data_IF_923438121693
#
_entry.id   IF_923438121693
#
_cell.length_a   1.000
_cell.length_b   1.000
_cell.length_c   1.000
_cell.angle_alpha   90.00
_cell.angle_beta   90.00
_cell.angle_gamma   90.00
#
_symmetry.space_group_name_H-M   'P 1'
#
loop_
_entity.id
_entity.type
_entity.pdbx_description
1 polymer ?
#
# COMPACT_ATOMS: atom_id res chain seq x y z
N UNK A 1 7.18 -5.85 -24.97
CA UNK A 1 5.97 -5.83 -25.01
C UNK A 1 4.70 -7.07 -25.24
N UNK A 2 5.32 -7.73 -24.60
CA UNK A 2 4.85 -9.58 -24.50
C UNK A 2 4.28 -9.99 -23.14
N UNK A 3 3.58 -9.69 -22.44
CA UNK A 3 3.32 -10.07 -21.17
C UNK A 3 2.23 -9.38 -20.46
N UNK A 4 1.61 -9.13 -21.53
CA UNK A 4 0.17 -8.89 -21.10
C UNK A 4 -0.91 -8.82 -22.10
N UNK A 5 -0.60 -9.35 -23.03
CA UNK A 5 -1.41 -9.82 -24.07
C UNK A 5 -1.53 -10.98 -23.91
N UNK A 6 -1.21 -12.11 -23.63
CA UNK A 6 -2.04 -13.71 -23.04
C UNK A 6 -2.69 -14.20 -22.04
N UNK A 7 -2.93 -12.96 -21.27
CA UNK A 7 -4.48 -12.82 -20.03
C UNK A 7 -5.67 -12.72 -21.06
N UNK A 8 -5.50 -12.66 -22.27
CA UNK A 8 -7.02 -12.29 -22.81
C UNK A 8 -7.87 -13.17 -23.39
N UNK A 9 -6.92 -14.55 -23.97
CA UNK A 9 -7.01 -14.91 -24.50
C UNK A 9 -7.62 -16.94 -23.91
N UNK A 10 -8.24 -16.86 -22.62
CA UNK A 10 -8.77 -18.10 -21.90
C UNK A 10 -9.49 -17.80 -21.50
N UNK A 11 -10.68 -17.02 -21.97
CA UNK A 11 -11.86 -16.76 -21.63
C UNK A 11 -13.11 -16.40 -22.78
N UNK A 12 -12.90 -16.96 -23.88
CA UNK A 12 -13.73 -17.36 -25.01
C UNK A 12 -13.60 -18.76 -25.44
N UNK A 13 -13.90 -19.79 -24.86
CA UNK A 13 -13.97 -21.53 -25.58
C UNK A 13 -15.23 -22.14 -24.86
N UNK A 14 -16.35 -21.60 -24.50
CA UNK A 14 -17.31 -22.52 -24.76
C UNK A 14 -18.87 -21.82 -25.15
N UNK A 15 -18.86 -22.31 -26.29
CA UNK A 15 -20.32 -22.95 -26.79
C UNK A 15 -20.72 -22.97 -28.29
N UNK A 16 -20.25 -23.82 -28.70
CA UNK A 16 -21.01 -23.99 -30.13
C UNK A 16 -21.36 -25.57 -30.37
N UNK A 17 -22.60 -25.85 -30.07
CA UNK A 17 -23.38 -27.19 -30.69
C UNK A 17 -23.92 -28.61 -30.18
N UNK A 18 -25.16 -28.00 -29.84
CA UNK A 18 -25.88 -29.41 -30.08
C UNK A 18 -27.20 -28.71 -30.66
N UNK A 19 -27.91 -28.27 -31.41
CA UNK A 19 -29.35 -28.81 -31.80
C UNK A 19 -30.15 -29.76 -31.96
N UNK A 20 -30.45 -30.42 -30.54
CA UNK A 20 -31.51 -31.39 -30.35
C UNK A 20 -31.99 -31.49 -29.19
N UNK A 21 -33.01 -31.04 -28.52
CA UNK A 21 -33.58 -31.35 -27.11
C UNK A 21 -34.63 -30.39 -27.29
N UNK A 22 -35.64 -30.07 -27.80
CA UNK A 22 -36.82 -29.32 -28.09
C UNK A 22 -38.25 -30.31 -28.27
N UNK A 23 -38.13 -31.45 -28.08
CA UNK A 23 -39.39 -32.35 -28.46
C UNK A 23 -39.41 -33.41 -26.82
N UNK A 24 -38.89 -33.05 -25.96
CA UNK A 24 -39.34 -33.89 -24.24
C UNK A 24 -39.89 -32.94 -23.35
N UNK A 25 -39.57 -31.31 -23.53
CA UNK A 25 -40.04 -30.75 -22.12
C UNK A 25 -42.23 -30.62 -22.50
N UNK A 26 -42.18 -31.04 -23.41
CA UNK A 26 -44.08 -30.47 -23.38
C UNK A 26 -44.50 -31.71 -23.05
N UNK A 27 -44.49 -32.56 -22.47
CA UNK A 27 -44.97 -33.88 -21.99
C UNK A 27 -45.14 -33.85 -20.06
N UNK A 28 -44.24 -32.96 -19.76
CA UNK A 28 -43.82 -32.67 -18.12
C UNK A 28 -44.64 -31.09 -17.66
N UNK A 29 -45.43 -30.66 -18.51
CA UNK A 29 -45.72 -29.22 -18.63
C UNK A 29 -47.54 -29.64 -18.84
N UNK A 30 -48.19 -30.77 -18.40
CA UNK A 30 -49.41 -31.44 -18.72
C UNK A 30 -49.97 -31.86 -17.32
N UNK A 31 -48.98 -32.83 -16.71
CA UNK A 31 -49.23 -32.95 -15.52
C UNK A 31 -48.69 -32.24 -14.52
N UNK A 32 -48.31 -31.51 -14.20
CA UNK A 32 -47.85 -30.55 -13.48
C UNK A 32 -49.23 -29.25 -13.10
N UNK A 33 -50.03 -29.05 -14.15
CA UNK A 33 -51.11 -28.79 -14.82
C UNK A 33 -52.30 -29.18 -13.70
N UNK A 34 -52.60 -30.39 -14.27
CA UNK A 34 -53.67 -31.20 -13.78
C UNK A 34 -53.56 -31.54 -12.34
N UNK A 35 -52.15 -31.42 -10.93
CA UNK A 35 -52.09 -31.46 -10.06
C UNK A 35 -52.54 -30.06 -9.18
N UNK A 36 -52.56 -28.95 -9.87
CA UNK A 36 -52.47 -26.98 -9.49
C UNK A 36 -53.94 -27.15 -9.88
N UNK A 37 -54.99 -27.89 -10.49
CA UNK A 37 -56.13 -27.61 -10.82
C UNK A 37 -57.19 -28.49 -9.35
N UNK A 38 -56.70 -29.56 -9.25
CA UNK A 38 -57.14 -30.79 -8.25
C UNK A 38 -57.10 -29.42 -6.69
N UNK A 39 -56.24 -28.58 -6.48
CA UNK A 39 -56.34 -28.28 -5.00
C UNK A 39 -56.69 -27.24 -5.06
N UNK A 40 -57.60 -26.85 -6.00
CA UNK A 40 -58.95 -25.94 -6.01
C UNK A 40 -59.80 -25.81 -5.32
N UNK A 41 -60.52 -27.01 -5.54
CA UNK A 41 -61.80 -27.66 -5.15
C UNK A 41 -62.40 -28.27 -3.76
N UNK A 42 -61.18 -27.91 -2.78
CA UNK A 42 -61.83 -28.51 -1.25
C UNK A 42 -61.21 -27.60 -0.63
N UNK A 43 -61.59 -26.78 -0.10
CA UNK A 43 -61.32 -26.08 1.32
C UNK A 43 -61.11 -24.57 1.24
N UNK A 44 -62.52 -24.20 1.80
CA UNK A 44 -62.60 -22.84 2.59
C UNK A 44 -61.33 -21.74 3.15
N UNK A 45 -61.81 -20.54 2.62
CA UNK A 45 -61.48 -19.39 3.06
C UNK A 45 -61.13 -19.80 4.50
N UNK A 46 -59.93 -19.30 4.41
CA UNK A 46 -58.98 -19.05 6.07
C UNK A 46 -58.28 -17.86 5.51
N UNK A 47 -59.20 -16.73 5.77
CA UNK A 47 -58.72 -15.44 5.61
C UNK A 47 -57.80 -15.04 7.27
N UNK A 48 -56.66 -15.85 7.27
CA UNK A 48 -55.58 -15.49 8.59
C UNK A 48 -54.27 -15.65 7.97
N UNK A 49 -53.31 -15.16 7.27
CA UNK A 49 -52.22 -14.80 7.22
C UNK A 49 -52.00 -15.80 8.21
N UNK A 50 -50.82 -16.64 7.97
CA UNK A 50 -50.43 -17.72 8.52
C UNK A 50 -50.01 -17.05 9.77
N UNK A 51 -49.24 -17.66 10.62
CA UNK A 51 -48.09 -16.97 11.76
C UNK A 51 -46.97 -16.28 11.03
N UNK A 52 -46.78 -17.64 10.20
CA UNK A 52 -45.27 -17.64 10.01
C UNK A 52 -45.10 -16.82 8.32
N UNK A 53 -46.65 -16.81 7.84
CA UNK A 53 -46.22 -15.81 6.42
C UNK A 53 -45.55 -14.30 6.80
N UNK A 54 -46.85 -13.88 8.38
CA UNK A 54 -46.36 -12.62 8.80
C UNK A 54 -45.52 -12.33 9.36
N UNK A 55 -44.77 -13.73 9.74
CA UNK A 55 -43.29 -13.62 10.42
C UNK A 55 -42.05 -13.27 9.12
N UNK A 56 -42.43 -14.15 8.40
CA UNK A 56 -41.72 -14.07 7.07
C UNK A 56 -42.18 -12.59 6.25
N UNK A 57 -43.09 -12.02 6.32
CA UNK A 57 -43.27 -10.57 5.33
C UNK A 57 -42.57 -9.22 6.91
N UNK A 58 -42.41 -9.88 7.90
CA UNK A 58 -41.87 -8.94 8.78
C UNK A 58 -40.05 -8.85 8.44
N UNK A 59 -39.70 -10.51 8.28
CA UNK A 59 -38.26 -10.11 7.92
C UNK A 59 -38.14 -10.01 6.67
N UNK A 60 -38.69 -10.29 6.18
CA UNK A 60 -38.58 -9.62 4.61
C UNK A 60 -38.29 -8.02 4.44
N UNK A 61 -39.22 -7.48 5.23
CA UNK A 61 -39.21 -5.84 5.70
C UNK A 61 -38.17 -5.44 6.39
N UNK A 62 -37.43 -6.04 7.18
CA UNK A 62 -36.58 -5.66 7.89
C UNK A 62 -35.36 -5.99 7.19
N UNK A 63 -35.27 -7.03 5.98
CA UNK A 63 -34.03 -7.54 5.07
C UNK A 63 -34.39 -6.25 4.38
N UNK A 64 -35.42 -6.09 3.75
CA UNK A 64 -35.14 -4.54 2.75
C UNK A 64 -34.94 -3.37 3.41
N UNK A 65 -35.43 -2.94 4.48
CA UNK A 65 -34.44 -1.77 5.52
C UNK A 65 -33.35 -1.47 5.57
N UNK A 66 -32.44 -2.80 6.28
CA UNK A 66 -31.43 -3.37 6.11
C UNK A 66 -30.70 -2.64 4.82
N UNK A 67 -31.06 -4.00 3.78
CA UNK A 67 -30.54 -3.68 2.61
C UNK A 67 -30.43 -1.81 2.03
N UNK A 68 -31.28 -1.13 2.52
CA UNK A 68 -31.54 0.03 2.13
C UNK A 68 -30.83 0.82 2.83
N UNK A 69 -30.74 0.79 3.94
CA UNK A 69 -29.27 1.33 4.85
C UNK A 69 -28.43 1.00 4.39
N UNK A 70 -27.80 -0.23 4.35
CA UNK A 70 -26.53 -0.07 3.92
C UNK A 70 -26.16 0.06 2.11
N UNK A 71 -27.10 0.35 1.39
CA UNK A 71 -27.44 0.60 -0.06
C UNK A 71 -27.06 1.86 0.20
N UNK A 72 -27.62 3.10 1.03
CA UNK A 72 -27.26 4.07 1.22
C UNK A 72 -25.91 5.08 2.10
N UNK A 73 -25.22 3.79 3.06
CA UNK A 73 -24.17 4.08 3.50
C UNK A 73 -23.19 3.78 2.09
N UNK A 74 -23.23 2.58 1.52
CA UNK A 74 -22.44 2.69 0.53
C UNK A 74 -22.50 3.02 -0.67
N UNK A 75 -23.59 4.06 -1.04
CA UNK A 75 -23.85 5.35 -1.34
C UNK A 75 -22.53 6.37 -1.19
N UNK A 76 -22.21 6.47 -0.21
CA UNK A 76 -21.28 7.54 0.78
C UNK A 76 -20.26 6.55 0.47
N UNK A 77 -19.87 5.59 0.55
CA UNK A 77 -18.66 4.73 0.65
C UNK A 77 -17.37 5.85 -0.20
N UNK A 78 -16.35 6.13 0.28
CA UNK A 78 -15.31 6.54 -0.86
C UNK A 78 -14.31 5.40 -0.78
N UNK A 79 -14.19 4.82 -1.80
CA UNK A 79 -12.97 3.44 -2.26
C UNK A 79 -11.27 4.25 -2.29
N UNK A 80 -10.96 4.37 -1.90
CA UNK A 80 -8.80 4.64 -2.12
C UNK A 80 -8.56 3.48 -2.31
N UNK A 81 -7.71 3.38 -3.96
CA UNK A 81 -6.91 2.27 -3.86
C UNK A 81 -5.18 2.86 -3.98
N UNK A 82 -4.56 2.07 -2.58
CA UNK A 82 -2.66 2.92 -3.14
C UNK A 82 -2.18 1.96 -3.54
N UNK A 83 -1.48 2.66 -4.57
CA UNK A 83 -0.57 1.73 -5.80
C UNK A 83 0.67 2.48 -6.12
N UNK A 84 1.77 1.94 -6.08
CA UNK A 84 3.28 2.26 -6.46
C UNK A 84 4.04 1.21 -5.97
N UNK A 85 5.53 1.53 -6.22
CA UNK A 85 6.41 0.15 -6.37
C UNK A 85 6.62 0.17 -4.58
N UNK A 86 7.17 -1.33 -4.73
CA UNK A 86 7.38 -1.68 -3.09
C UNK A 86 8.80 -0.48 -2.24
N UNK A 87 8.20 -0.24 -1.37
CA UNK A 87 8.98 0.70 -0.53
C UNK A 87 8.27 1.98 -0.67
N UNK A 88 7.75 2.22 -1.38
CA UNK A 88 6.99 3.78 -1.61
C UNK A 88 6.40 4.37 -0.67
N UNK A 89 5.95 4.12 0.30
CA UNK A 89 5.15 4.70 1.71
C UNK A 89 4.09 4.28 1.60
N UNK A 90 3.24 3.50 0.99
CA UNK A 90 1.60 3.17 0.82
C UNK A 90 1.22 2.78 2.17
N UNK A 91 1.96 1.67 2.89
CA UNK A 91 1.71 1.21 4.54
C UNK A 91 1.84 2.40 5.39
N UNK A 92 2.89 3.30 5.20
CA UNK A 92 3.43 3.89 6.22
C UNK A 92 1.80 5.43 6.18
N UNK A 93 1.22 5.78 4.55
CA UNK A 93 0.10 6.21 5.04
C UNK A 93 -1.39 5.60 5.40
N UNK A 94 -1.10 4.35 5.25
CA UNK A 94 -2.70 3.88 6.32
C UNK A 94 -2.06 3.58 7.20
N UNK A 95 -1.12 3.99 7.67
CA UNK A 95 -0.66 3.76 9.18
C UNK A 95 -1.13 4.91 9.84
N UNK A 96 -0.94 5.91 9.20
CA UNK A 96 -1.09 7.63 9.35
C UNK A 96 -2.68 7.75 9.46
N UNK A 97 -3.57 7.07 8.11
CA UNK A 97 -4.93 6.87 8.27
C UNK A 97 -5.59 6.63 10.11
N UNK A 98 -4.96 5.87 10.31
CA UNK A 98 -4.96 5.27 11.64
C UNK A 98 -4.58 6.48 12.71
N UNK A 99 -3.74 7.21 12.77
CA UNK A 99 -3.04 7.72 13.67
C UNK A 99 -4.08 8.95 13.37
N UNK A 100 -4.43 9.70 12.49
CA UNK A 100 -5.11 11.02 12.25
C UNK A 100 -6.60 11.02 12.51
N UNK A 101 -7.17 9.73 12.44
CA UNK A 101 -8.33 9.65 11.30
C UNK A 101 -9.41 8.78 12.61
N UNK A 102 -8.36 8.19 13.27
CA UNK A 102 -8.99 7.24 14.66
C UNK A 102 -7.86 7.66 15.83
N UNK A 103 -8.33 6.31 17.09
CA UNK A 103 -7.70 7.02 18.35
C UNK A 103 -6.01 6.71 18.89
N UNK A 104 -5.30 6.58 16.91
CA UNK A 104 -4.21 5.81 17.00
C UNK A 104 -4.02 4.85 17.21
N UNK A 105 -2.13 4.10 17.43
CA UNK A 105 -1.92 3.04 18.12
C UNK A 105 -2.07 2.97 19.80
N UNK A 106 -2.46 1.91 20.44
CA UNK A 106 -2.46 1.77 21.79
C UNK A 106 -1.40 1.66 22.07
N UNK A 107 -1.41 1.72 23.51
CA UNK A 107 -0.04 0.99 23.99
C UNK A 107 0.10 -0.44 23.68
N UNK A 108 -0.74 -0.93 24.04
CA UNK A 108 -1.03 -3.24 23.85
C UNK A 108 -0.44 -3.47 22.20
N UNK A 109 -1.27 -2.13 21.42
CA UNK A 109 -0.79 -2.34 19.87
C UNK A 109 0.68 -2.37 19.21
N UNK A 110 1.09 -0.88 20.08
CA UNK A 110 2.26 -0.90 20.28
C UNK A 110 3.52 -1.70 20.79
N UNK A 111 3.40 -2.30 21.61
CA UNK A 111 3.92 -3.57 22.37
C UNK A 111 4.24 -4.59 21.30
N UNK A 112 3.26 -5.09 20.45
CA UNK A 112 2.99 -5.91 18.93
C UNK A 112 3.93 -5.71 18.08
N UNK A 113 4.77 -4.33 17.84
CA UNK A 113 5.47 -3.39 16.95
C UNK A 113 6.86 -3.72 17.52
N UNK A 114 6.89 -4.08 18.52
CA UNK A 114 8.36 -4.41 19.76
C UNK A 114 9.27 -5.20 18.73
N UNK A 115 8.90 -6.48 18.16
CA UNK A 115 9.92 -7.81 17.76
C UNK A 115 10.07 -6.83 16.67
N UNK A 116 9.09 -6.20 15.98
CA UNK A 116 9.36 -5.83 14.12
C UNK A 116 10.38 -4.73 14.09
N UNK A 117 10.38 -3.38 15.00
CA UNK A 117 11.35 -2.65 15.65
C UNK A 117 12.52 -3.25 15.65
N UNK A 118 13.01 -4.50 16.73
CA UNK A 118 13.86 -4.87 17.05
C UNK A 118 14.56 -5.83 15.52
N UNK A 119 13.74 -6.61 15.06
CA UNK A 119 14.21 -7.08 13.48
C UNK A 119 14.82 -6.32 12.42
N UNK A 120 13.95 -4.92 12.58
CA UNK A 120 14.29 -4.14 11.56
C UNK A 120 15.62 -3.49 11.69
N UNK A 121 16.36 -3.39 12.93
CA UNK A 121 17.09 -2.63 13.87
C UNK A 121 18.30 -3.53 13.26
N UNK A 122 18.02 -4.86 13.46
CA UNK A 122 19.00 -5.97 13.84
C UNK A 122 19.45 -6.08 12.45
N UNK A 123 18.31 -5.98 11.32
CA UNK A 123 18.92 -6.75 9.94
C UNK A 123 19.33 -5.25 9.48
N UNK A 124 19.11 -4.08 9.81
CA UNK A 124 19.58 -2.61 8.94
C UNK A 124 21.15 -2.99 9.52
N UNK A 125 21.52 -3.06 10.51
CA UNK A 125 23.09 -3.26 11.17
C UNK A 125 23.80 -4.30 10.40
N UNK A 126 23.31 -5.61 10.07
CA UNK A 126 23.37 -6.57 9.78
C UNK A 126 23.66 -6.41 7.93
N UNK A 127 23.15 -5.55 7.33
CA UNK A 127 23.19 -5.02 6.15
C UNK A 127 23.99 -4.34 5.70
N UNK A 128 24.70 -3.61 6.77
CA UNK A 128 25.48 -2.60 6.69
C UNK A 128 26.77 -3.20 6.89
N UNK A 129 26.85 -4.40 7.65
CA UNK A 129 28.54 -4.87 7.82
C UNK A 129 28.29 -6.12 6.68
N UNK A 130 27.84 -6.46 6.18
CA UNK A 130 27.82 -7.17 4.82
C UNK A 130 28.07 -6.45 3.45
N UNK A 131 27.65 -5.06 3.59
CA UNK A 131 27.75 -4.24 2.02
C UNK A 131 29.30 -4.03 2.61
N UNK A 132 30.31 -3.43 4.03
CA UNK A 132 31.50 -3.47 4.11
C UNK A 132 32.24 -4.17 3.46
N UNK A 133 32.16 -5.70 3.77
CA UNK A 133 32.95 -6.86 3.02
C UNK A 133 33.20 -6.45 1.28
N UNK A 134 31.48 -6.39 0.91
CA UNK A 134 31.40 -5.92 -0.53
C UNK A 134 32.26 -5.11 -1.24
N UNK A 135 31.93 -3.68 -0.55
CA UNK A 135 33.01 -2.29 -0.48
C UNK A 135 34.02 -2.25 -0.54
N UNK A 136 34.71 -3.65 0.46
CA UNK A 136 36.33 -3.12 0.86
C UNK A 136 36.72 -2.02 1.46
N UNK A 137 35.37 -2.10 2.53
CA UNK A 137 35.75 -0.94 3.62
C UNK A 137 35.97 -1.55 5.38
N UNK A 138 37.13 -1.12 5.31
CA UNK A 138 37.59 -1.46 6.82
C UNK A 138 36.77 -1.03 8.29
N UNK A 139 37.23 -1.36 9.00
CA UNK A 139 36.68 -0.68 10.84
C UNK A 139 38.01 0.55 10.69
N UNK A 140 37.16 1.06 11.34
CA UNK A 140 38.71 1.98 11.75
C UNK A 140 38.72 1.39 13.57
N UNK A 141 38.07 0.95 14.02
CA UNK A 141 38.73 0.03 15.00
C UNK A 141 38.72 -1.73 15.04
N UNK A 142 39.38 -1.98 14.51
CA UNK A 142 39.87 -3.46 14.49
C UNK A 142 39.50 -4.58 15.23
N UNK A 143 38.99 -4.06 16.43
CA UNK A 143 38.27 -4.74 17.20
C UNK A 143 37.01 -5.22 17.23
N UNK A 144 36.36 -4.10 15.92
CA UNK A 144 34.70 -3.91 15.44
C UNK A 144 34.60 -5.33 14.64
N UNK A 145 35.62 -5.80 14.35
CA UNK A 145 35.84 -7.55 13.44
C UNK A 145 35.06 -8.47 14.77
N UNK A 146 34.98 -8.99 15.57
CA UNK A 146 34.99 -9.52 16.74
C UNK A 146 33.52 -9.34 16.78
N UNK A 147 33.11 -7.86 17.01
CA UNK A 147 31.48 -7.48 17.15
C UNK A 147 30.65 -7.78 16.00
N UNK A 148 31.27 -8.15 14.70
CA UNK A 148 30.79 -8.34 13.88
C UNK A 148 30.43 -10.13 13.80
N UNK A 149 30.98 -10.70 14.44
CA UNK A 149 31.37 -11.94 14.59
C UNK A 149 30.18 -12.35 15.42
N UNK A 150 30.22 -11.49 16.40
CA UNK A 150 29.00 -11.27 17.46
C UNK A 150 27.67 -11.48 16.93
N UNK A 151 27.74 -10.61 16.37
CA UNK A 151 26.66 -10.00 15.50
C UNK A 151 25.87 -10.85 14.78
N UNK A 152 26.43 -11.57 13.88
CA UNK A 152 25.96 -12.41 13.53
C UNK A 152 25.30 -14.15 14.48
N UNK A 153 26.27 -14.45 14.94
CA UNK A 153 26.18 -15.52 16.07
C UNK A 153 25.02 -14.94 16.64
N UNK A 154 24.33 -14.15 17.28
CA UNK A 154 23.34 -13.64 18.12
C UNK A 154 21.65 -13.17 17.38
N UNK A 155 22.10 -12.44 16.14
CA UNK A 155 20.80 -11.90 15.54
C UNK A 155 19.98 -13.11 15.01
N UNK A 156 20.52 -14.22 14.82
CA UNK A 156 19.28 -15.23 14.33
C UNK A 156 18.53 -15.98 15.46
N UNK A 157 19.01 -16.33 16.73
CA UNK A 157 18.31 -16.42 17.98
C UNK A 157 17.31 -15.31 18.58
N UNK A 158 17.82 -13.92 18.58
CA UNK A 158 17.42 -13.08 19.04
C UNK A 158 15.84 -12.65 17.90
N UNK A 159 15.89 -12.66 15.93
CA UNK A 159 15.07 -12.40 15.63
C UNK A 159 13.66 -13.65 16.20
N UNK A 160 14.39 -14.58 16.16
CA UNK A 160 13.54 -15.87 16.62
C UNK A 160 12.37 -15.34 17.45
N UNK A 161 13.06 -15.03 18.41
CA UNK A 161 12.52 -14.76 19.64
C UNK A 161 11.88 -13.29 19.93
N UNK A 162 12.28 -12.58 18.85
CA UNK A 162 11.35 -11.25 18.80
C UNK A 162 12.01 -10.03 19.92
N UNK A 163 13.18 -10.16 20.48
CA UNK A 163 13.92 -9.66 21.23
C UNK A 163 15.24 -9.16 21.08
N UNK A 164 15.48 -8.45 21.85
CA UNK A 164 17.11 -7.55 21.82
C UNK A 164 17.74 -7.63 23.18
N UNK A 165 18.41 -8.80 23.01
CA UNK A 165 19.34 -9.31 24.43
C UNK A 165 20.35 -8.01 24.65
N UNK A 166 21.45 -7.29 26.16
CA UNK A 166 21.61 -6.28 25.89
C UNK A 166 23.02 -6.52 25.74
N UNK A 167 23.42 -7.81 25.27
CA UNK A 167 25.36 -8.30 24.76
C UNK A 167 24.68 -7.90 23.29
N UNK A 168 23.77 -8.04 22.62
CA UNK A 168 23.30 -7.68 21.55
C UNK A 168 23.37 -5.90 20.98
N UNK A 169 22.34 -5.55 21.91
CA UNK A 169 22.60 -4.53 21.60
C UNK A 169 23.92 -3.26 22.05
N UNK A 170 24.41 -3.83 22.86
CA UNK A 170 26.02 -3.46 23.20
C UNK A 170 26.89 -3.39 21.34
N UNK A 171 26.74 -4.92 21.28
CA UNK A 171 27.39 -4.87 20.19
C UNK A 171 27.05 -3.86 18.85
N UNK A 172 25.33 -3.66 18.84
CA UNK A 172 25.39 -3.29 17.60
C UNK A 172 25.37 -1.71 17.84
N UNK A 173 25.47 -0.88 19.43
CA UNK A 173 25.74 -0.06 19.35
C UNK A 173 27.46 0.42 19.24
N UNK A 174 28.27 -0.34 19.24
CA UNK A 174 29.60 -0.25 19.45
C UNK A 174 29.98 -0.56 17.91
N UNK A 175 29.20 -1.19 16.98
CA UNK A 175 29.57 -1.24 15.14
C UNK A 175 29.23 -0.03 14.92
N UNK A 176 27.51 0.82 15.07
CA UNK A 176 27.20 1.83 14.94
C UNK A 176 28.19 3.00 14.92
N UNK A 177 28.55 3.08 16.47
CA UNK A 177 29.65 4.31 16.19
C UNK A 177 31.23 4.13 15.66
N UNK A 178 31.35 3.08 14.69
CA UNK A 178 32.58 2.65 14.02
C UNK A 178 33.14 4.25 12.79
N UNK A 179 33.96 4.31 12.81
CA UNK A 179 33.68 5.37 11.50
C UNK A 179 33.98 4.61 10.06
N UNK A 180 34.31 3.33 10.38
CA UNK A 180 34.33 2.77 8.89
C UNK A 180 32.43 2.46 8.64
N UNK A 181 32.07 1.64 9.09
CA UNK A 181 30.66 1.65 9.39
C UNK A 181 29.55 2.49 9.32
N UNK A 182 29.96 3.73 9.69
CA UNK A 182 29.15 5.22 9.19
C UNK A 182 29.61 5.46 7.82
N UNK A 183 31.10 5.06 7.46
CA UNK A 183 31.48 5.66 5.87
C UNK A 183 30.60 4.57 4.76
N UNK A 184 30.71 3.36 5.70
CA UNK A 184 29.90 2.53 4.50
C UNK A 184 28.26 2.76 4.80
N UNK A 185 28.09 3.74 5.62
CA UNK A 185 26.21 3.86 5.81
C UNK A 185 26.23 5.04 4.78
N UNK A 186 27.26 5.83 4.45
CA UNK A 186 27.06 7.29 3.46
C UNK A 186 27.01 6.51 2.29
N UNK A 187 27.35 5.46 1.98
CA UNK A 187 27.16 4.66 1.09
C UNK A 187 26.05 3.67 0.32
N UNK A 188 25.02 4.03 1.19
CA UNK A 188 23.86 2.99 1.13
C UNK A 188 23.12 2.57 -0.19
N UNK A 189 23.41 3.71 -0.92
CA UNK A 189 22.66 3.43 -2.43
C UNK A 189 23.54 2.44 -3.19
N UNK A 190 24.41 2.12 -3.33
CA UNK A 190 25.07 0.78 -3.55
C UNK A 190 24.74 -0.63 -2.87
N UNK A 191 24.09 -0.86 -1.94
CA UNK A 191 23.09 -1.62 -1.43
C UNK A 191 21.69 -1.64 -1.40
N UNK A 192 21.12 -2.58 -0.97
CA UNK A 192 19.80 -2.98 -0.11
C UNK A 192 19.59 -2.25 1.49
N UNK A 193 19.38 -1.06 1.57
CA UNK A 193 19.24 -0.54 3.25
C UNK A 193 17.39 -0.14 3.02
N UNK A 194 17.12 -0.50 4.83
CA UNK A 194 15.97 0.37 4.77
C UNK A 194 16.01 2.06 5.65
N UNK A 195 15.31 2.26 5.11
CA UNK A 195 15.02 3.68 5.14
C UNK A 195 15.79 4.29 6.75
N UNK A 196 14.68 3.94 7.64
CA UNK A 196 14.49 4.31 8.62
C UNK A 196 15.61 3.33 10.12
N UNK A 197 17.06 2.54 8.92
CA UNK A 197 18.12 2.32 9.55
C UNK A 197 18.70 3.22 10.06
N UNK A 198 19.15 4.93 10.34
CA UNK A 198 19.72 5.59 11.17
C UNK A 198 18.92 6.33 12.54
N UNK A 199 17.43 6.56 11.91
CA UNK A 199 16.72 6.65 13.01
C UNK A 199 16.28 5.48 14.02
N UNK A 200 16.51 3.93 14.03
CA UNK A 200 16.38 3.18 14.72
C UNK A 200 17.81 3.18 15.21
N UNK A 201 19.05 3.17 14.81
CA UNK A 201 20.66 2.74 15.19
C UNK A 201 20.87 4.02 15.96
N UNK A 202 20.26 4.84 15.94
CA UNK A 202 20.99 6.27 16.55
C UNK A 202 20.31 6.34 17.75
N UNK A 203 18.73 5.76 18.18
CA UNK A 203 18.07 5.65 19.53
C UNK A 203 18.08 4.05 20.35
N UNK A 204 19.84 4.03 19.74
CA UNK A 204 20.19 2.49 20.63
C UNK A 204 19.69 2.36 22.01
N UNK A 205 19.99 3.61 22.33
CA UNK A 205 19.68 3.60 24.37
C UNK A 205 18.23 3.24 24.57
N UNK A 206 17.23 4.06 23.79
CA UNK A 206 16.21 3.97 24.12
C UNK A 206 15.52 2.20 23.45
N UNK A 207 15.80 1.81 22.39
CA UNK A 207 15.53 0.64 22.00
C UNK A 207 15.83 -0.59 22.38
N UNK A 208 17.21 -0.60 23.38
CA UNK A 208 17.81 -1.39 24.11
C UNK A 208 17.16 -1.76 25.82
N UNK A 209 15.93 -0.70 26.33
CA UNK A 209 15.75 -0.69 27.04
C UNK A 209 14.34 -2.16 27.50
N UNK A 210 15.32 -2.48 28.51
CA UNK A 210 13.53 -3.84 28.58
C UNK A 210 12.65 -3.57 28.73
N UNK A 211 12.17 -2.40 29.39
CA UNK A 211 11.05 -1.55 29.26
C UNK A 211 10.52 -0.81 28.55
N UNK A 212 11.05 -0.93 27.13
CA UNK A 212 11.10 -0.40 25.77
C UNK A 212 9.54 -0.65 25.34
N UNK A 213 9.34 0.52 25.03
CA UNK A 213 7.73 0.61 24.18
C UNK A 213 7.54 1.23 22.97
N UNK A 214 7.28 0.73 21.87
CA UNK A 214 7.72 1.49 20.74
C UNK A 214 6.22 2.59 20.83
N UNK A 215 6.90 3.91 20.79
CA UNK A 215 6.21 4.86 19.65
C UNK A 215 4.99 5.04 18.48
N UNK A 216 4.62 5.70 18.43
CA UNK A 216 3.69 5.70 17.44
C UNK A 216 4.71 5.86 16.04
N UNK A 217 6.05 6.76 16.39
CA UNK A 217 6.90 7.10 15.06
C UNK A 217 7.75 6.12 14.71
N UNK A 218 7.96 5.25 15.73
CA UNK A 218 8.30 3.52 15.83
C UNK A 218 7.67 2.81 14.40
N UNK A 219 6.68 3.00 15.05
CA UNK A 219 5.59 2.32 14.21
C UNK A 219 5.01 2.35 12.99
N UNK A 220 5.17 4.13 12.61
CA UNK A 220 5.24 4.08 11.08
C UNK A 220 7.00 4.20 10.58
N UNK A 221 7.93 3.81 11.08
CA UNK A 221 8.81 3.33 10.77
C UNK A 221 9.37 2.07 10.29
N UNK A 222 8.08 1.32 11.18
CA UNK A 222 8.46 0.24 11.08
C UNK A 222 8.30 -0.76 9.31
N UNK A 223 8.98 -1.51 8.84
CA UNK A 223 8.54 -2.08 7.57
C UNK A 223 8.69 -3.31 7.99
N UNK A 224 7.33 -4.01 7.58
CA UNK A 224 6.91 -5.17 7.07
C UNK A 224 6.38 -5.14 5.65
N UNK A 225 6.76 -6.43 5.01
CA UNK A 225 6.58 -6.80 3.66
C UNK A 225 5.10 -7.23 3.50
N UNK A 226 4.24 -6.12 3.03
CA UNK A 226 2.79 -6.28 2.84
C UNK A 226 2.90 -7.59 1.72
N UNK A 227 2.02 -8.28 1.72
CA UNK A 227 1.69 -9.42 1.38
C UNK A 227 -0.09 -9.72 0.54
N UNK A 228 -0.66 -9.63 -0.63
CA UNK A 228 -1.71 -9.31 -0.34
C UNK A 228 -2.10 -8.25 -0.35
N UNK A 229 -3.75 -7.98 0.02
CA UNK A 229 -4.50 -7.14 -0.05
C UNK A 229 -5.17 -6.56 1.38
N UNK A 230 -4.32 -5.76 2.37
CA UNK A 230 -4.96 -5.22 3.37
C UNK A 230 -5.81 -3.84 3.40
N UNK A 231 -6.99 -3.81 3.99
CA UNK A 231 -8.28 -3.51 4.31
C UNK A 231 -8.59 -2.50 5.30
N UNK A 232 -8.73 -1.20 5.34
CA UNK A 232 -8.48 -0.34 6.02
C UNK A 232 -9.93 1.02 6.14
N UNK A 233 -10.59 0.80 7.21
CA UNK A 233 -11.98 1.91 7.38
C UNK A 233 -11.36 2.95 8.40
N UNK A 234 -11.91 4.13 8.00
CA UNK A 234 -11.73 5.17 8.85
C UNK A 234 -13.19 5.91 8.29
N UNK A 235 -13.83 6.85 9.31
CA UNK A 235 -14.80 8.09 8.94
C UNK A 235 -13.96 9.22 9.30
N UNK A 236 -14.13 10.33 8.08
CA UNK A 236 -13.79 11.60 7.82
C UNK A 236 -14.51 12.26 7.17
N UNK A 237 -15.00 13.83 7.64
CA UNK A 237 -16.00 14.78 7.27
C UNK A 237 -17.22 13.92 6.83
N UNK A 238 -17.78 12.81 7.52
CA UNK A 238 -18.73 12.90 7.58
C UNK A 238 -18.82 11.23 6.30
N UNK A 239 -17.51 11.50 5.86
CA UNK A 239 -17.33 10.05 4.76
C UNK A 239 -16.62 9.10 5.46
N UNK A 240 -17.25 7.82 4.97
CA UNK A 240 -16.89 6.56 5.06
C UNK A 240 -15.75 6.07 4.01
N UNK A 241 -14.46 6.02 4.77
CA UNK A 241 -13.31 6.02 3.51
C UNK A 241 -12.84 4.67 3.69
N UNK A 242 -13.00 3.62 2.58
CA UNK A 242 -12.19 2.79 2.76
C UNK A 242 -10.94 2.17 1.87
N UNK A 243 -9.68 2.30 2.72
CA UNK A 243 -8.83 2.25 2.25
C UNK A 243 -7.94 0.70 1.71
N UNK A 244 -7.23 0.59 0.38
CA UNK A 244 -6.73 -0.83 -0.17
C UNK A 244 -5.20 -0.49 -0.39
N UNK A 245 -4.32 -1.38 0.70
CA UNK A 245 -3.40 -1.34 0.98
C UNK A 245 -2.72 -2.84 0.38
N UNK A 246 -2.04 -2.57 -1.26
CA UNK A 246 -1.73 -3.34 -1.93
C UNK A 246 -0.10 -3.50 -1.82
N UNK A 247 0.62 -5.02 -1.76
CA UNK A 247 2.00 -5.48 -2.13
C UNK A 247 2.30 -4.19 -3.49
N UNK A 248 3.58 -3.98 -3.54
CA UNK A 248 3.84 -2.84 -4.20
C UNK A 248 4.97 -3.81 -4.86
N UNK A 249 5.35 -4.91 -4.48
CA UNK A 249 6.83 -5.75 -5.31
C UNK A 249 5.97 -6.43 -6.60
N UNK A 250 7.05 -6.45 -7.38
CA UNK A 250 6.26 -7.12 -8.88
C UNK A 250 5.74 -8.44 -8.75
N UNK A 251 6.36 -9.06 -7.86
CA UNK A 251 5.33 -10.80 -7.49
C UNK A 251 3.87 -10.13 -6.95
N UNK A 252 3.54 -9.10 -5.99
CA UNK A 252 1.99 -9.24 -5.37
C UNK A 252 1.16 -8.05 -7.07
N UNK A 253 2.15 -7.96 -7.52
CA UNK A 253 0.74 -6.53 -8.29
C UNK A 253 0.16 -7.89 -9.37
N UNK A 254 0.11 -9.14 -9.66
CA UNK A 254 -0.88 -9.32 -10.33
C UNK A 254 -2.49 -9.86 -9.33
N UNK A 255 -1.95 -9.36 -7.64
CA UNK A 255 -3.32 -9.22 -7.10
C UNK A 255 -4.23 -7.85 -6.87
N UNK A 256 -3.62 -7.28 -7.97
CA UNK A 256 -4.42 -5.73 -7.72
C UNK A 256 -5.92 -5.50 -8.34
N UNK A 257 -5.49 -6.23 -9.55
CA UNK A 257 -7.40 -6.54 -9.98
C UNK A 257 -7.89 -6.73 -9.47
N UNK A 258 -8.33 -7.70 -8.30
CA UNK A 258 -9.50 -7.77 -7.20
C UNK A 258 -9.41 -5.92 -6.73
N UNK A 259 -8.91 -5.18 -6.81
CA UNK A 259 -9.69 -4.05 -6.29
C UNK A 259 -9.78 -3.40 -7.20
N UNK A 260 -9.86 -3.22 -8.36
CA UNK A 260 -9.59 -1.92 -8.78
C UNK A 260 -11.33 -1.54 -9.76
N UNK A 261 -12.47 -2.91 -8.95
CA UNK A 261 -14.20 -2.42 -9.37
C UNK A 261 -14.35 -1.30 -8.42
N UNK A 262 -15.21 -0.35 -8.76
CA UNK A 262 -15.92 1.19 -7.85
C UNK A 262 -14.84 1.67 -7.71
N UNK A 263 -13.46 1.65 -7.94
CA UNK A 263 -12.45 2.71 -7.00
C UNK A 263 -12.63 4.17 -7.39
N UNK A 264 -13.06 4.84 -6.13
CA UNK A 264 -12.99 6.49 -6.52
C UNK A 264 -11.82 6.98 -6.87
N UNK A 265 -10.83 7.02 -6.13
CA UNK A 265 -9.56 7.64 -6.46
C UNK A 265 -8.57 6.51 -6.18
N UNK A 266 -7.67 7.12 -7.04
CA UNK A 266 -5.98 6.09 -6.84
C UNK A 266 -5.39 6.99 -5.96
N UNK A 267 -4.57 7.11 -5.44
CA UNK A 267 -3.41 7.46 -4.60
C UNK A 267 -1.65 6.93 -4.72
N UNK A 268 -1.47 7.22 -5.88
CA UNK A 268 0.02 6.50 -6.42
C UNK A 268 1.08 6.93 -5.90
N UNK A 269 1.86 6.28 -4.74
CA UNK A 269 3.19 6.42 -4.06
C UNK A 269 4.39 6.70 -5.04
N UNK A 270 5.03 7.56 -4.99
CA UNK A 270 6.61 7.75 -5.58
C UNK A 270 7.71 8.29 -4.62
N UNK A 271 8.97 6.95 -4.35
CA UNK A 271 9.48 7.61 -3.27
C UNK A 271 10.37 8.38 -4.21
N UNK A 272 10.76 9.46 -4.00
CA UNK A 272 11.43 10.66 -4.44
C UNK A 272 13.22 10.36 -4.16
N UNK A 273 13.14 9.94 -3.12
CA UNK A 273 14.84 9.75 -2.36
C UNK A 273 15.55 8.62 -3.35
N UNK A 274 13.97 7.40 -4.11
CA UNK A 274 14.76 6.63 -4.74
C UNK A 274 16.03 6.30 -6.27
N UNK A 275 15.62 8.00 -6.61
CA UNK A 275 16.29 7.73 -7.85
C UNK A 275 17.94 7.69 -7.95
N UNK A 276 18.34 6.93 -7.20
CA UNK A 276 20.11 6.94 -7.60
C UNK A 276 19.91 5.42 -6.77
N UNK A 277 18.60 4.82 -6.87
CA UNK A 277 18.70 2.85 -6.22
C UNK A 277 18.15 2.13 -7.35
N UNK A 278 18.73 1.12 -7.43
CA UNK A 278 18.67 -0.06 -8.09
C UNK A 278 17.48 -0.78 -7.34
N UNK A 279 16.52 -1.89 -8.33
CA UNK A 279 15.50 -2.31 -7.59
C UNK A 279 16.05 -3.41 -6.68
N UNK A 280 15.55 -4.61 -5.84
CA UNK A 280 15.99 -5.45 -4.75
C UNK A 280 15.70 -6.64 -5.66
N UNK A 281 14.50 -6.79 -6.72
CA UNK A 281 14.20 -8.09 -7.38
C UNK A 281 14.75 -7.56 -8.63
N UNK A 282 16.05 -6.90 -9.00
CA UNK A 282 16.73 -6.20 -10.97
C UNK A 282 17.38 -5.57 -10.35
N UNK A 283 18.72 -5.58 -10.16
CA UNK A 283 19.85 -4.82 -9.89
C UNK A 283 20.44 -3.97 -10.97
N UNK A 284 19.65 -4.22 -12.23
CA UNK A 284 19.90 -3.42 -13.41
C UNK A 284 18.84 -2.28 -13.32
N UNK A 285 17.68 -2.73 -12.84
CA UNK A 285 16.77 -1.92 -12.82
C UNK A 285 16.61 -0.55 -12.06
N UNK A 286 16.49 0.70 -12.35
CA UNK A 286 16.33 1.71 -11.61
C UNK A 286 15.09 2.10 -10.71
N UNK A 287 14.89 1.98 -9.53
CA UNK A 287 13.52 2.29 -8.95
C UNK A 287 12.88 3.28 -9.17
N UNK A 288 13.53 4.64 -9.70
CA UNK A 288 12.71 5.54 -10.19
C UNK A 288 11.86 5.40 -11.33
N UNK A 289 12.55 5.05 -12.29
CA UNK A 289 12.69 4.05 -13.75
C UNK A 289 11.42 2.91 -13.72
N UNK A 290 11.71 2.28 -12.72
CA UNK A 290 10.16 1.03 -12.59
C UNK A 290 8.74 1.82 -12.13
N UNK A 291 9.03 2.84 -10.86
CA UNK A 291 7.78 3.57 -10.56
C UNK A 291 7.43 4.43 -11.64
N UNK A 292 8.03 4.74 -13.08
CA UNK A 292 7.28 5.75 -14.18
C UNK A 292 7.16 4.78 -14.60
N UNK A 293 7.43 3.55 -15.01
CA UNK A 293 6.66 2.42 -16.31
C UNK A 293 5.98 2.34 -15.51
N UNK A 294 5.31 1.57 -14.01
CA UNK A 294 4.08 1.43 -13.42
C UNK A 294 3.12 2.64 -13.51
N UNK A 295 3.42 3.92 -13.18
CA UNK A 295 2.99 4.93 -13.11
C UNK A 295 1.97 5.10 -14.60
N UNK A 296 2.96 5.00 -15.84
CA UNK A 296 2.29 4.92 -16.94
C UNK A 296 1.49 4.06 -17.46
N UNK A 297 1.52 2.85 -16.66
CA UNK A 297 0.37 1.49 -16.86
C UNK A 297 -0.58 1.90 -16.16
N UNK A 298 -0.82 2.36 -14.98
CA UNK A 298 -1.68 2.66 -14.77
C UNK A 298 -2.58 3.94 -14.85
N UNK A 299 -1.51 5.27 -15.23
CA UNK A 299 -2.83 6.20 -15.63
C UNK A 299 -3.23 5.78 -17.19
N UNK A 300 -2.26 5.30 -17.71
CA UNK A 300 -3.42 4.89 -19.26
C UNK A 300 -4.49 3.75 -19.26
N UNK A 301 -4.81 3.35 -18.08
CA UNK A 301 -4.95 1.66 -18.18
C UNK A 301 -6.72 2.19 -18.46
N UNK A 302 -7.36 1.48 -19.03
CA UNK A 302 -8.46 1.51 -19.74
C UNK A 302 -9.40 1.12 -18.71
N UNK A 303 -9.46 0.35 -17.38
CA UNK A 303 -9.92 0.50 -16.15
C UNK A 303 -10.17 1.87 -15.08
N UNK A 304 -9.21 2.80 -15.61
CA UNK A 304 -8.77 3.95 -14.71
C UNK A 304 -9.09 4.95 -15.65
N UNK A 305 -9.89 5.11 -16.85
CA UNK A 305 -9.72 5.95 -17.43
C UNK A 305 -10.76 7.42 -17.12
N UNK A 306 -11.70 6.87 -16.02
CA UNK A 306 -12.47 8.18 -15.52
C UNK A 306 -11.93 8.31 -13.93
N UNK A 307 -11.07 7.72 -13.17
CA UNK A 307 -10.48 7.45 -12.03
C UNK A 307 -9.78 8.72 -11.81
N UNK A 308 -9.90 9.60 -10.86
CA UNK A 308 -9.38 10.21 -10.27
C UNK A 308 -7.92 10.35 -9.75
N UNK A 309 -6.36 10.09 -10.64
CA UNK A 309 -5.21 9.99 -9.36
C UNK A 309 -4.48 10.95 -9.12
N UNK A 310 -4.54 10.92 -7.71
CA UNK A 310 -3.51 11.49 -6.68
C UNK A 310 -2.15 11.21 -6.78
N UNK A 311 -1.26 12.03 -7.11
CA UNK A 311 0.26 11.39 -7.33
C UNK A 311 0.70 12.28 -5.87
N UNK A 312 1.55 11.24 -5.07
CA UNK A 312 2.33 11.15 -3.63
C UNK A 312 3.82 11.64 -4.00
N UNK A 313 4.77 12.28 -4.68
CA UNK A 313 5.47 12.39 -4.31
C UNK A 313 6.46 12.29 -3.12
N UNK A 314 6.60 11.04 -2.44
CA UNK A 314 7.00 10.95 -1.15
C UNK A 314 8.24 10.86 -0.79
N UNK A 315 9.15 11.04 0.76
CA UNK A 315 10.05 10.78 0.75
C UNK A 315 10.72 12.31 0.28
N UNK A 316 10.18 12.99 0.46
CA UNK A 316 10.58 14.38 0.02
C UNK A 316 11.87 14.74 1.28
N UNK A 317 12.07 14.60 2.27
CA UNK A 317 12.57 14.93 3.21
C UNK A 317 14.01 14.26 2.81
N UNK A 318 13.72 13.12 2.97
CA UNK A 318 15.15 12.05 2.17
C UNK A 318 15.43 12.61 1.41
N UNK A 319 14.82 13.04 0.36
CA UNK A 319 15.50 13.52 -1.09
C UNK A 319 16.00 15.00 -1.24
N UNK A 320 15.53 15.58 -0.06
CA UNK A 320 16.21 17.40 0.27
C UNK A 320 17.65 16.56 0.74
N UNK A 321 17.97 15.66 1.57
CA UNK A 321 18.94 15.59 2.39
C UNK A 321 19.93 14.88 1.13
N UNK A 322 19.75 13.82 0.38
CA UNK A 322 20.26 13.23 -0.47
C UNK A 322 21.00 14.14 -1.57
N UNK A 323 20.01 14.88 -2.52
CA UNK A 323 20.27 15.82 -3.79
C UNK A 323 21.08 16.44 -3.53
N UNK A 324 21.50 17.15 -2.43
CA UNK A 324 22.74 17.86 -2.21
C UNK A 324 23.97 17.32 -2.36
N UNK A 325 24.21 15.65 -2.55
CA UNK A 325 25.60 15.07 -2.56
C UNK A 325 25.59 14.05 -3.08
N UNK A 326 24.59 13.97 -4.15
CA UNK A 326 23.51 12.42 -5.33
C UNK A 326 23.27 13.19 -6.63
N UNK A 327 23.63 13.45 -7.77
CA UNK A 327 23.23 14.62 -8.49
C UNK A 327 21.71 13.54 -9.70
N UNK A 328 21.15 14.44 -9.88
CA UNK A 328 19.71 13.57 -10.56
C UNK A 328 20.34 13.17 -11.47
N UNK A 329 20.96 13.76 -12.36
CA UNK A 329 21.63 12.91 -13.38
C UNK A 329 22.23 11.73 -13.54
N UNK A 330 21.93 10.86 -12.47
CA UNK A 330 21.98 9.42 -12.30
C UNK A 330 21.34 9.09 -12.56
N UNK A 331 19.72 9.24 -12.63
CA UNK A 331 18.25 9.03 -12.97
C UNK A 331 18.28 9.65 -14.11
N UNK A 332 18.00 10.86 -14.43
CA UNK A 332 17.61 11.04 -15.66
C UNK A 332 19.08 12.40 -16.30
N UNK A 333 20.03 11.70 -16.74
CA UNK A 333 20.94 12.00 -17.99
C UNK A 333 20.71 13.39 -18.66
N UNK A 334 19.31 13.58 -18.92
CA UNK A 334 19.24 14.74 -19.87
C UNK A 334 18.86 15.73 -18.83
N UNK A 335 18.75 15.54 -17.59
CA UNK A 335 18.19 16.78 -16.69
C UNK A 335 20.04 17.89 -16.34
N UNK A 336 19.21 19.31 -16.66
CA UNK A 336 20.18 20.42 -16.67
C UNK A 336 19.74 21.37 -16.08
N UNK A 337 19.05 21.11 -15.23
CA UNK A 337 18.52 21.97 -13.66
C UNK A 337 19.79 21.82 -12.69
N UNK A 338 19.59 22.78 -11.39
CA UNK A 338 20.32 23.02 -10.66
C UNK A 338 20.32 22.12 -9.64
N UNK A 339 21.24 21.09 -9.09
CA UNK A 339 20.97 20.09 -7.99
C UNK A 339 20.76 20.71 -6.64
N UNK A 340 19.49 21.25 -6.78
CA UNK A 340 18.79 21.50 -5.76
C UNK A 340 17.23 21.38 -5.11
N UNK A 341 16.98 21.17 -4.01
CA UNK A 341 15.95 20.59 -4.13
C UNK A 341 14.29 20.56 -4.66
N UNK A 342 14.05 22.45 -5.13
CA UNK A 342 12.99 22.86 -5.64
C UNK A 342 13.22 22.38 -6.99
N UNK A 343 13.78 22.95 -7.49
CA UNK A 343 13.88 21.98 -9.43
C UNK A 343 13.95 20.90 -9.76
N UNK A 344 14.75 20.05 -8.49
CA UNK A 344 15.29 18.79 -8.82
C UNK A 344 13.38 17.93 -8.40
N UNK A 345 12.46 18.48 -7.47
CA UNK A 345 11.30 18.33 -7.15
C UNK A 345 10.95 18.54 -8.16
N UNK A 346 10.23 19.19 -8.95
CA UNK A 346 9.42 19.87 -9.54
C UNK A 346 9.98 19.00 -11.11
N UNK A 347 10.95 19.14 -11.19
CA UNK A 347 11.17 18.09 -12.81
C UNK A 347 11.23 16.67 -12.65
N UNK A 348 11.49 15.97 -10.94
CA UNK A 348 10.52 14.52 -10.46
C UNK A 348 9.13 14.78 -11.20
N UNK A 349 8.25 15.74 -10.51
CA UNK A 349 6.81 16.18 -10.59
C UNK A 349 6.37 15.82 -12.46
N UNK A 350 6.79 17.49 -13.00
CA UNK A 350 6.66 17.00 -14.36
C UNK A 350 6.72 15.86 -15.03
N UNK A 351 7.56 15.09 -14.80
CA UNK A 351 8.65 13.27 -15.40
C UNK A 351 7.14 12.48 -15.23
N UNK A 352 6.00 12.87 -14.17
CA UNK A 352 5.00 11.95 -13.85
C UNK A 352 4.10 12.42 -14.47
N UNK A 353 3.41 13.88 -14.54
CA UNK A 353 2.76 14.42 -14.78
C UNK A 353 2.77 14.24 -16.15
N UNK A 354 4.23 14.09 -17.33
CA UNK A 354 3.83 13.84 -18.55
C UNK A 354 3.32 12.47 -18.76
N UNK A 355 3.87 11.69 -18.31
CA UNK A 355 3.13 10.10 -18.56
C UNK A 355 1.54 9.76 -19.07
N UNK A 356 0.66 11.23 -18.75
CA UNK A 356 -0.77 11.32 -18.62
C UNK A 356 -1.00 11.42 -20.11
N UNK A 357 -1.64 10.66 -20.69
CA UNK A 357 -1.29 10.75 -22.31
C UNK A 357 -3.19 11.14 -22.61
N UNK A 358 -3.83 11.37 -21.23
CA UNK A 358 -4.90 12.21 -21.39
C UNK A 358 -5.12 13.23 -20.58
N UNK A 359 -3.97 13.86 -20.54
CA UNK A 359 -4.57 15.21 -19.90
C UNK A 359 -5.51 16.19 -19.92
N UNK A 360 -6.68 16.21 -21.55
CA UNK A 360 -7.17 17.22 -21.45
C UNK A 360 -8.70 16.39 -20.82
N UNK A 361 -8.48 15.02 -20.13
CA UNK A 361 -9.58 14.57 -19.50
C UNK A 361 -9.50 14.31 -18.29
N UNK A 362 -8.54 13.79 -17.63
CA UNK A 362 -7.63 13.21 -16.40
C UNK A 362 -6.40 14.39 -16.01
N UNK A 363 -6.84 14.81 -15.00
CA UNK A 363 -6.45 15.20 -13.91
C UNK A 363 -5.18 14.74 -13.27
N UNK A 364 -4.13 14.62 -12.55
CA UNK A 364 -3.11 14.34 -12.19
C UNK A 364 -3.47 15.04 -11.05
N UNK A 365 -3.26 15.35 -9.49
CA UNK A 365 -2.83 15.84 -8.50
C UNK A 365 -1.54 15.45 -7.23
N UNK A 366 -1.01 16.41 -8.03
CA UNK A 366 0.75 16.17 -7.50
C UNK A 366 0.73 16.73 -6.11
N UNK A 367 1.06 15.94 -5.07
CA UNK A 367 1.63 16.42 -3.63
C UNK A 367 2.57 15.92 -3.42
N UNK A 368 3.90 16.77 -2.72
CA UNK A 368 4.83 16.55 -1.93
C UNK A 368 4.92 15.93 -0.73
N UNK A 369 5.05 14.73 -0.59
CA UNK A 369 4.75 13.88 0.60
C UNK A 369 5.90 13.69 1.80
N UNK A 370 5.83 13.69 3.07
CA UNK A 370 6.52 12.61 4.00
C UNK A 370 5.74 12.08 4.62
N UNK A 371 5.38 10.82 4.26
CA UNK A 371 4.50 9.82 5.30
C UNK A 371 5.17 9.46 6.58
N UNK A 372 5.98 10.01 6.86
CA UNK A 372 6.52 9.93 8.57
C UNK A 372 6.52 11.50 9.33
N UNK A 373 5.63 12.47 8.36
CA UNK A 373 5.39 13.23 9.25
C UNK A 373 3.88 13.66 9.33
N UNK A 374 3.34 13.38 10.28
CA UNK A 374 1.72 13.51 10.82
C UNK A 374 0.87 14.22 10.06
N UNK A 375 1.95 16.14 10.53
CA UNK A 375 0.83 17.14 9.85
C UNK A 375 0.90 17.00 8.52
N UNK A 376 2.16 16.39 7.90
CA UNK A 376 2.27 17.35 6.43
C UNK A 376 1.05 16.19 5.97
N UNK A 377 0.63 14.79 6.35
CA UNK A 377 -0.25 13.55 6.05
C UNK A 377 -1.37 14.24 6.17
N UNK A 378 -1.65 15.05 7.52
CA UNK A 378 -3.21 15.67 7.51
C UNK A 378 -3.20 16.68 6.45
N UNK A 379 -2.71 17.77 6.32
CA UNK A 379 -3.09 18.54 5.31
C UNK A 379 -3.14 18.18 3.95
N UNK A 380 -2.36 17.26 3.40
CA UNK A 380 -2.13 16.68 2.11
C UNK A 380 -3.87 15.89 1.64
N UNK A 381 -3.91 14.86 2.24
CA UNK A 381 -5.11 14.10 2.75
C UNK A 381 -6.47 15.59 3.04
N UNK A 382 -6.63 16.76 3.84
CA UNK A 382 -7.05 17.22 3.45
C UNK A 382 -8.00 17.55 1.95
N UNK A 383 -6.46 18.24 1.39
CA UNK A 383 -6.73 18.33 0.47
C UNK A 383 -7.26 17.57 -0.97
N UNK A 384 -6.83 16.28 -0.46
CA UNK A 384 -7.31 15.33 -1.26
C UNK A 384 -8.69 15.03 -1.44
N UNK A 385 -9.14 15.02 0.21
CA UNK A 385 -10.44 15.01 0.43
C UNK A 385 -11.79 15.63 0.03
N UNK A 386 -10.95 16.96 -0.30
CA UNK A 386 -12.08 18.21 -0.69
C UNK A 386 -11.79 18.32 -2.35
N UNK A 387 -10.75 17.37 -2.86
CA UNK A 387 -10.63 17.52 -4.73
C UNK A 387 -11.80 15.95 -4.81
N UNK A 388 -12.02 15.07 -3.96
CA UNK A 388 -12.64 14.10 -4.19
C UNK A 388 -13.96 14.29 -3.94
N UNK A 389 -14.43 14.97 -3.01
CA UNK A 389 -15.78 15.27 -3.04
C UNK A 389 -16.29 16.14 -4.17
N UNK A 390 -15.25 17.49 -4.71
CA UNK A 390 -15.65 17.84 -5.51
C UNK A 390 -15.98 17.30 -6.81
N UNK A 391 -15.57 16.31 -7.29
CA UNK A 391 -15.51 15.18 -8.34
C UNK A 391 -17.05 14.36 -8.20
N UNK A 392 -17.09 14.20 -6.71
CA UNK A 392 -18.51 12.96 -6.55
C UNK A 392 -19.40 14.11 -6.77
N UNK A 393 -19.28 15.42 -6.34
CA UNK A 393 -20.54 16.03 -6.79
C UNK A 393 -20.88 16.95 -7.87
N UNK A 394 -19.98 16.44 -8.55
CA UNK A 394 -20.24 16.95 -10.30
C UNK A 394 -20.64 15.94 -10.42
N UNK A 395 -20.53 14.44 -10.49
CA UNK A 395 -21.08 13.20 -10.93
C UNK A 395 -22.50 12.83 -10.47
N UNK A 396 -22.64 13.75 -9.85
CA UNK A 396 -24.14 13.50 -9.43
C UNK A 396 -25.06 15.00 -9.57
N UNK A 397 -24.54 15.62 -10.51
CA UNK A 397 -25.09 16.90 -11.18
C UNK A 397 -25.58 17.90 -9.99
N UNK A 398 -24.96 18.33 -9.52
CA UNK A 398 -25.18 19.69 -8.30
C UNK A 398 -24.05 20.22 -8.58
N UNK A 399 -23.18 20.45 -9.68
CA UNK A 399 -22.19 21.28 -9.91
C UNK A 399 -22.20 21.49 -11.66
#
# INVERSE_FOLDING_TARGET
MDCFTDLLATFLDVDRGSTLAVYGRVRELSECIKNILICRAFGTMGCTVSQEDKAAAERSKMIDRNLREDGEKAAKEVKLLLLGAGESGKSTIVKQMKIIHEDGYSEEECKQYRAVVYSNTIQSIMAIIKAMSNLKIEYEDSARADDARQLFALAGAAEEQGNLPDDLANVVTRLWADGGVQSCFTRAREYQLNDSAAYYLNDMERIAKADYIPTQQDVLRTRVKTTGIVETHFTFKDLHFKMFDVGGQRSERKKWIHCFEGVTAIIFCVAMSAYDLVLAEDEEMNRMHESMKLFDSICNNKWFTETSIILFLNKKDLFEQKITHSPLTICFPEYAGANNYDEAAEYIRTKFEDLNKKKETKEIYPHFTCATDTKNVQFVFDAVTDVIIKNNLKDCGLF
#
